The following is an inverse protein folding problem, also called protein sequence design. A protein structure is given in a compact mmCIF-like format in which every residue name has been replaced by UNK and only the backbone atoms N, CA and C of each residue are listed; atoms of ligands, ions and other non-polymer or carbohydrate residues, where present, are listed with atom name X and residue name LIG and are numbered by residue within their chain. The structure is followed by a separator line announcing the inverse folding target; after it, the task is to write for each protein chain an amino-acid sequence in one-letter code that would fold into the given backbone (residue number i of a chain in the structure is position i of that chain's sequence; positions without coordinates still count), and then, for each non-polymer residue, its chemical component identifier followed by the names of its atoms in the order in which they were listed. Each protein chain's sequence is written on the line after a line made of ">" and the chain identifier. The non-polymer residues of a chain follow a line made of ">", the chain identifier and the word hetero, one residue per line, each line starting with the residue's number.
data_IF_090027547700
#
_entry.id   IF_090027547700
#
_cell.length_a   1.000
_cell.length_b   1.000
_cell.length_c   1.000
_cell.angle_alpha   90.00
_cell.angle_beta   90.00
_cell.angle_gamma   90.00
#
_symmetry.space_group_name_H-M   'P 1'
#
loop_
_entity.id
_entity.type
_entity.pdbx_description
1 polymer ?
#
# COMPACT_ATOMS: atom_id res chain seq x y z
N UNK A 1 20.06 0.81 2.28
CA UNK A 1 19.65 0.76 3.25
C UNK A 1 20.52 0.82 4.77
N UNK A 2 20.14 1.41 5.21
CA UNK A 2 20.95 1.61 6.87
C UNK A 2 20.03 0.98 7.88
N UNK A 3 20.56 1.33 8.77
CA UNK A 3 20.79 0.42 10.14
C UNK A 3 19.18 0.56 10.57
N UNK A 4 19.05 2.52 10.71
CA UNK A 4 17.48 2.91 11.18
C UNK A 4 16.71 2.72 10.11
N UNK A 5 16.61 2.57 9.08
CA UNK A 5 15.69 1.90 7.57
C UNK A 5 15.47 0.41 8.29
N UNK A 6 16.26 -0.17 9.09
CA UNK A 6 15.53 -1.62 8.96
C UNK A 6 15.06 -1.79 10.51
N UNK A 7 15.44 -0.88 11.29
CA UNK A 7 14.54 -1.16 12.25
C UNK A 7 13.11 -0.13 12.43
N UNK A 8 13.49 0.81 11.68
CA UNK A 8 11.58 1.33 10.97
C UNK A 8 10.68 0.30 10.07
N UNK A 9 11.08 -0.62 9.24
CA UNK A 9 10.47 -1.30 8.62
C UNK A 9 10.35 -2.78 9.30
N UNK A 10 10.45 -3.03 10.59
CA UNK A 10 10.35 -4.27 11.41
C UNK A 10 9.99 -3.99 12.49
N UNK A 11 9.70 -2.99 13.11
CA UNK A 11 8.58 -2.04 14.21
C UNK A 11 7.37 -2.33 13.63
N UNK A 12 6.46 -2.67 14.85
CA UNK A 12 5.40 -2.31 14.87
C UNK A 12 4.92 -1.08 15.25
N UNK A 13 4.15 -0.60 14.05
CA UNK A 13 3.35 0.91 13.60
C UNK A 13 2.02 0.87 14.49
N UNK A 14 1.87 1.28 15.75
CA UNK A 14 0.27 1.41 15.83
C UNK A 14 -0.37 2.41 14.97
N UNK A 15 -1.62 2.07 14.52
CA UNK A 15 -2.57 2.95 13.52
C UNK A 15 -2.80 4.09 14.54
N UNK A 16 -2.21 5.87 13.67
CA UNK A 16 -2.27 6.44 13.73
C UNK A 16 -3.86 7.30 13.36
N UNK A 17 -4.68 8.04 13.87
CA UNK A 17 -6.25 8.67 13.44
C UNK A 17 -6.29 8.96 12.25
N UNK A 18 -5.66 9.47 11.43
CA UNK A 18 -5.62 9.36 10.01
C UNK A 18 -5.26 7.94 9.13
N UNK A 19 -4.44 7.47 9.44
CA UNK A 19 -4.02 6.53 8.42
C UNK A 19 -4.94 5.59 8.49
N UNK A 20 -6.41 5.03 8.78
CA UNK A 20 -6.93 4.36 8.82
C UNK A 20 -7.73 4.77 7.65
N UNK A 21 -8.08 6.28 7.03
CA UNK A 21 -8.52 6.86 6.21
C UNK A 21 -7.75 6.86 4.78
N UNK A 22 -6.06 6.71 5.07
CA UNK A 22 -5.32 6.77 3.72
C UNK A 22 -5.48 5.38 3.44
N UNK A 23 -5.39 3.89 3.75
CA UNK A 23 -5.68 2.58 4.15
C UNK A 23 -6.49 2.25 2.79
N UNK A 24 -8.09 3.00 3.47
CA UNK A 24 -9.25 2.79 2.82
C UNK A 24 -8.74 3.49 1.26
N UNK A 25 -8.59 4.39 0.92
CA UNK A 25 -8.68 5.21 -0.31
C UNK A 25 -7.77 4.72 -0.68
N UNK A 26 -6.35 4.24 -0.68
CA UNK A 26 -5.43 3.19 -1.35
C UNK A 26 -6.91 1.90 -1.78
N UNK A 27 -6.64 1.09 -1.12
CA UNK A 27 -7.77 0.05 -1.33
C UNK A 27 -9.07 -0.19 -2.45
N UNK A 28 -9.71 1.50 -1.75
CA UNK A 28 -10.76 1.40 -2.96
C UNK A 28 -10.23 1.85 -4.30
N UNK A 29 -9.42 2.32 -4.21
CA UNK A 29 -8.73 3.09 -5.60
C UNK A 29 -8.25 1.75 -6.34
N UNK A 30 -7.50 0.45 -5.73
CA UNK A 30 -7.03 -0.73 -6.00
C UNK A 30 -8.24 -1.21 -6.66
N UNK A 31 -9.01 -1.64 -5.50
CA UNK A 31 -10.60 -1.86 -6.21
C UNK A 31 -11.32 -1.83 -7.32
N UNK A 32 -11.10 -0.57 -7.66
CA UNK A 32 -11.88 -0.37 -8.45
C UNK A 32 -11.28 -0.59 -10.21
N UNK A 33 -9.60 -0.07 -9.94
CA UNK A 33 -8.61 -0.64 -11.13
C UNK A 33 -8.79 -2.38 -11.21
N UNK A 34 -8.63 -3.28 -10.06
CA UNK A 34 -9.07 -4.67 -10.13
C UNK A 34 -10.36 -4.98 -11.16
N UNK A 35 -11.87 -4.17 -10.62
CA UNK A 35 -12.92 -4.63 -11.34
C UNK A 35 -12.43 -4.43 -12.92
N UNK A 36 -11.99 -3.58 -13.19
CA UNK A 36 -11.81 -2.73 -14.97
C UNK A 36 -10.83 -4.04 -15.20
N UNK A 37 -9.18 -4.43 -14.76
CA UNK A 37 -8.74 -5.72 -15.25
C UNK A 37 -9.72 -7.01 -15.29
N UNK A 38 -10.29 -7.02 -14.53
CA UNK A 38 -11.94 -8.00 -14.58
C UNK A 38 -12.08 -8.10 -15.81
N UNK A 39 -12.91 -6.84 -16.07
CA UNK A 39 -13.94 -6.72 -17.07
C UNK A 39 -13.29 -7.06 -18.11
N UNK A 40 -12.03 -5.80 -18.19
CA UNK A 40 -11.54 -5.71 -20.11
C UNK A 40 -10.41 -6.66 -20.25
N UNK A 41 -9.67 -7.54 -19.18
CA UNK A 41 -8.64 -8.32 -19.67
C UNK A 41 -9.72 -9.48 -20.23
N UNK A 42 -8.65 -10.39 -21.15
CA UNK A 42 -9.25 -12.04 -21.13
C UNK A 42 -8.63 -12.62 -20.53
N UNK A 43 -9.17 -13.75 -20.06
CA UNK A 43 -7.98 -14.66 -18.88
C UNK A 43 -6.85 -15.12 -19.86
N UNK A 44 -5.58 -14.68 -19.16
CA UNK A 44 -4.55 -14.72 -19.90
C UNK A 44 -3.66 -14.56 -18.77
N UNK A 45 -2.43 -15.19 -18.80
CA UNK A 45 -1.04 -14.68 -18.04
C UNK A 45 -0.81 -13.11 -17.76
N UNK A 46 -0.95 -12.37 -18.69
CA UNK A 46 -0.90 -10.91 -18.20
C UNK A 46 -1.96 -10.89 -17.35
N UNK A 47 -3.56 -11.22 -17.72
CA UNK A 47 -4.15 -10.78 -16.78
C UNK A 47 -3.91 -11.32 -15.21
N UNK A 48 -3.19 -12.44 -14.63
CA UNK A 48 -2.84 -12.67 -13.51
C UNK A 48 -1.72 -11.92 -13.09
N UNK A 49 -0.96 -11.48 -13.93
CA UNK A 49 0.25 -11.17 -13.55
C UNK A 49 -0.35 -9.68 -13.06
N UNK A 50 -1.24 -9.00 -13.63
CA UNK A 50 -1.52 -7.74 -13.43
C UNK A 50 -2.04 -7.54 -12.10
N UNK A 51 -3.29 -8.64 -11.44
CA UNK A 51 -3.25 -8.78 -10.23
C UNK A 51 -2.20 -8.74 -9.18
N UNK A 52 -1.49 -9.49 -9.37
CA UNK A 52 -0.05 -9.54 -8.59
C UNK A 52 0.12 -8.89 -8.16
N UNK A 53 0.50 -7.80 -9.47
CA UNK A 53 1.19 -6.17 -9.41
C UNK A 53 0.65 -5.49 -8.75
N UNK A 54 -0.84 -5.58 -8.43
CA UNK A 54 -1.66 -4.42 -8.02
C UNK A 54 -1.88 -5.22 -6.60
N UNK A 55 -2.06 -6.23 -6.04
CA UNK A 55 -1.97 -6.38 -4.70
C UNK A 55 -0.26 -6.10 -3.86
N UNK A 56 0.83 -6.55 -4.81
CA UNK A 56 2.05 -6.02 -4.20
C UNK A 56 2.21 -3.96 -4.33
N UNK A 57 1.24 -3.60 -5.45
CA UNK A 57 1.80 -2.07 -4.76
C UNK A 57 0.33 -1.83 -3.50
N UNK A 58 -0.22 -2.09 -3.68
CA UNK A 58 -1.10 -1.60 -2.51
C UNK A 58 -0.81 -2.58 -0.72
N UNK A 59 -0.06 -3.38 -0.86
CA UNK A 59 1.14 -3.75 -0.11
C UNK A 59 2.25 -3.15 0.17
N UNK A 60 2.92 -2.11 -0.75
CA UNK A 60 3.85 -1.45 -0.33
C UNK A 60 3.17 0.18 -0.41
N UNK A 61 2.48 0.35 -0.86
CA UNK A 61 1.60 1.79 -0.28
C UNK A 61 1.06 1.50 0.90
N UNK A 62 0.80 0.57 1.61
CA UNK A 62 0.39 0.65 2.90
C UNK A 62 1.59 0.74 3.95
N UNK A 63 2.54 -0.22 3.53
CA UNK A 63 3.62 0.13 3.93
C UNK A 63 4.44 1.31 3.91
N UNK A 64 4.29 2.04 3.17
CA UNK A 64 5.01 3.21 3.03
C UNK A 64 4.39 4.43 4.21
N UNK A 65 2.71 4.42 4.23
CA UNK A 65 2.05 5.06 5.49
C UNK A 65 2.21 4.49 6.90
N UNK A 66 2.56 3.54 7.39
CA UNK A 66 2.82 2.75 8.43
C UNK A 66 3.95 3.40 8.49
N UNK A 67 5.01 3.20 7.77
CA UNK A 67 6.57 3.83 8.04
C UNK A 67 6.53 4.92 8.25
N UNK A 68 5.72 6.30 7.80
CA UNK A 68 5.69 7.58 7.84
C UNK A 68 5.77 7.70 9.46
N UNK A 69 6.62 8.34 9.57
CA UNK A 69 7.56 9.35 10.85
C UNK A 69 6.65 10.33 10.88
N UNK A 70 5.99 10.93 11.88
CA UNK A 70 5.49 12.39 12.09
C UNK A 70 6.48 12.94 11.97
N UNK A 71 6.22 14.18 11.10
CA UNK A 71 7.30 15.61 10.77
C UNK A 71 7.48 15.45 12.51
N UNK A 72 8.24 15.66 13.09
CA UNK A 72 8.80 16.54 14.64
C UNK A 72 8.05 17.98 14.16
N UNK A 73 6.85 18.22 15.31
CA UNK A 73 6.24 19.85 15.21
C UNK A 73 7.65 20.33 15.79
N UNK A 74 9.26 20.95 15.52
CA UNK A 74 9.60 21.42 16.38
C UNK A 74 8.91 22.93 16.41
N UNK A 75 8.78 22.41 18.19
CA UNK A 75 8.14 23.67 19.27
C UNK A 75 9.32 24.52 19.53
#
# INVERSE_FOLDING_TARGET
>A
MDQATIENNFVYHAPKDNQPAKYNAIRNSAKVLAEVILDLCPESREKSIAFTHLETAVMWANAAIAREKTATSES
#
